data_IF_577468873902
#
_entry.id   IF_577468873902
#
_cell.length_a   1.000
_cell.length_b   1.000
_cell.length_c   1.000
_cell.angle_alpha   90.00
_cell.angle_beta   90.00
_cell.angle_gamma   90.00
#
_symmetry.space_group_name_H-M   'P 1'
#
loop_
_entity.id
_entity.type
_entity.pdbx_description
1 polymer ?
#
# COMPACT_ATOMS: atom_id res chain seq x y z
N UNK A 1 12.73 -10.49 -18.28
CA UNK A 1 12.31 -9.20 -17.23
C UNK A 1 13.05 -8.87 -16.38
N UNK A 2 14.21 -8.11 -16.38
CA UNK A 2 15.30 -7.84 -15.87
C UNK A 2 14.75 -6.93 -14.41
N UNK A 3 14.25 -7.51 -13.27
CA UNK A 3 13.59 -6.38 -12.22
C UNK A 3 14.84 -5.50 -12.10
N UNK A 4 14.54 -4.60 -12.01
CA UNK A 4 15.64 -3.18 -11.63
C UNK A 4 15.43 -3.66 -10.16
N UNK A 5 16.44 -3.13 -9.76
CA UNK A 5 16.87 -2.55 -8.60
C UNK A 5 15.77 -1.98 -7.68
N UNK A 6 15.61 -2.46 -6.31
CA UNK A 6 14.53 -1.98 -5.60
C UNK A 6 14.98 -1.72 -4.41
N UNK A 7 14.52 -0.33 -3.18
CA UNK A 7 14.88 -0.10 -2.53
C UNK A 7 14.41 -1.30 -1.21
N UNK A 8 14.74 -2.11 -0.20
CA UNK A 8 15.03 -2.86 0.71
C UNK A 8 15.24 -4.47 0.35
N UNK A 9 15.85 -4.97 -0.65
CA UNK A 9 16.01 -6.27 -0.80
C UNK A 9 17.38 -6.34 -0.13
N UNK A 10 17.47 -7.73 0.08
CA UNK A 10 18.74 -8.29 1.10
C UNK A 10 20.12 -8.70 0.31
N UNK A 11 20.88 -8.39 0.94
CA UNK A 11 22.37 -7.98 0.08
C UNK A 11 23.31 -8.47 1.00
N UNK A 12 24.30 -9.06 0.47
CA UNK A 12 25.77 -9.47 1.54
C UNK A 12 26.42 -9.12 0.48
N UNK A 13 27.16 -8.32 0.94
CA UNK A 13 28.86 -7.99 0.35
C UNK A 13 29.56 -9.09 0.53
N UNK A 14 30.19 -9.87 -0.18
CA UNK A 14 31.31 -10.66 -0.19
C UNK A 14 32.61 -10.04 0.39
N UNK A 15 33.40 -10.87 1.12
CA UNK A 15 34.48 -10.34 1.79
C UNK A 15 35.45 -11.00 1.52
N UNK A 16 36.66 -10.63 0.70
CA UNK A 16 37.89 -11.79 0.25
C UNK A 16 38.42 -11.89 1.41
N UNK A 17 38.18 -13.10 1.83
CA UNK A 17 38.83 -13.30 3.42
C UNK A 17 38.66 -15.02 3.23
N UNK A 18 39.34 -15.99 2.23
CA UNK A 18 38.73 -17.18 2.14
C UNK A 18 37.84 -18.09 2.85
N UNK A 19 36.33 -17.69 2.30
CA UNK A 19 35.50 -17.62 3.62
C UNK A 19 34.74 -19.17 2.91
N UNK A 20 35.10 -20.58 3.27
CA UNK A 20 34.11 -21.22 3.08
C UNK A 20 32.92 -21.26 2.21
N UNK A 21 32.39 -21.33 1.15
CA UNK A 21 30.98 -21.16 0.68
C UNK A 21 29.95 -22.43 0.99
N UNK A 22 30.01 -23.14 1.76
CA UNK A 22 29.36 -23.86 2.77
C UNK A 22 29.10 -23.22 3.64
N UNK A 23 29.69 -22.58 4.44
CA UNK A 23 29.78 -21.84 5.59
C UNK A 23 28.90 -20.87 5.79
N UNK A 24 29.04 -20.15 4.51
CA UNK A 24 28.25 -18.79 4.21
C UNK A 24 26.41 -19.09 3.78
N UNK A 25 26.62 -20.62 2.75
CA UNK A 25 25.06 -21.02 2.42
C UNK A 25 24.39 -20.85 3.78
N UNK A 26 24.89 -22.22 4.69
CA UNK A 26 24.38 -22.44 5.69
C UNK A 26 23.70 -21.23 7.08
N UNK A 27 25.01 -20.61 7.12
CA UNK A 27 24.62 -19.21 7.54
C UNK A 27 23.44 -18.13 7.04
N UNK A 28 23.39 -17.86 6.05
CA UNK A 28 22.43 -17.93 4.82
C UNK A 28 20.76 -18.42 5.21
N UNK A 29 21.03 -19.76 4.85
CA UNK A 29 20.10 -20.77 5.21
C UNK A 29 19.11 -20.72 6.95
N UNK A 30 20.46 -20.73 7.84
CA UNK A 30 19.65 -20.33 9.31
C UNK A 30 19.09 -18.91 9.53
N UNK A 31 19.55 -18.01 9.16
CA UNK A 31 19.27 -16.93 9.25
C UNK A 31 17.89 -16.53 8.62
N UNK A 32 17.65 -17.36 7.18
CA UNK A 32 16.13 -17.18 6.47
C UNK A 32 15.22 -17.63 6.94
N UNK A 33 15.44 -19.13 7.81
CA UNK A 33 14.72 -20.03 8.32
C UNK A 33 14.04 -19.20 9.83
N UNK A 34 14.97 -18.47 10.83
CA UNK A 34 14.12 -17.60 11.50
C UNK A 34 13.77 -16.47 11.48
N UNK A 35 14.03 -15.99 10.07
CA UNK A 35 13.13 -14.92 9.31
C UNK A 35 11.63 -15.56 9.13
N UNK A 36 11.94 -16.72 8.75
CA UNK A 36 10.27 -17.71 8.12
C UNK A 36 9.45 -17.56 9.62
N UNK A 37 9.77 -17.85 10.62
CA UNK A 37 9.48 -17.72 11.45
C UNK A 37 8.90 -16.97 12.44
N UNK A 38 9.76 -15.91 12.39
CA UNK A 38 8.97 -14.33 12.13
C UNK A 38 7.84 -13.94 11.70
N UNK A 39 8.46 -14.17 9.87
CA UNK A 39 7.29 -13.45 9.16
C UNK A 39 6.10 -14.70 9.18
N UNK A 40 5.97 -15.73 9.74
CA UNK A 40 4.89 -16.77 10.07
C UNK A 40 4.08 -15.97 11.59
N UNK A 41 4.51 -15.39 11.68
CA UNK A 41 3.88 -14.82 13.38
C UNK A 41 3.33 -13.70 12.80
N UNK A 42 3.84 -12.66 12.19
CA UNK A 42 3.16 -11.87 11.39
C UNK A 42 2.27 -12.14 10.06
N UNK A 43 1.90 -12.92 9.99
CA UNK A 43 1.36 -13.43 8.93
C UNK A 43 0.10 -14.27 9.44
N UNK A 44 0.01 -14.47 10.57
CA UNK A 44 -1.02 -15.31 11.52
C UNK A 44 -1.28 -14.13 12.23
N UNK A 45 -1.11 -12.55 12.59
CA UNK A 45 -1.77 -12.10 13.35
C UNK A 45 -0.88 -11.98 14.87
N UNK A 46 -0.14 -12.72 15.21
CA UNK A 46 0.05 -13.07 16.24
C UNK A 46 1.05 -11.78 16.92
N UNK A 47 1.57 -11.51 15.70
CA UNK A 47 2.64 -10.26 16.19
C UNK A 47 1.94 -8.89 15.31
N UNK A 48 2.44 -7.36 16.02
CA UNK A 48 1.65 -6.33 15.57
C UNK A 48 3.16 -5.96 14.13
N UNK A 49 2.50 -5.04 13.30
CA UNK A 49 3.85 -4.37 12.42
C UNK A 49 4.92 -4.04 13.18
N UNK A 50 4.77 -2.46 14.05
CA UNK A 50 5.79 -3.03 14.95
C UNK A 50 7.00 -3.72 15.36
N UNK A 51 6.17 -4.49 16.10
CA UNK A 51 6.92 -5.74 16.81
C UNK A 51 7.57 -6.59 15.12
N UNK A 52 7.31 -6.98 14.38
CA UNK A 52 7.77 -7.64 13.39
C UNK A 52 8.90 -6.84 12.72
N UNK A 53 8.79 -5.46 12.21
CA UNK A 53 9.82 -4.71 12.08
C UNK A 53 11.44 -4.72 12.69
N UNK A 54 10.83 -4.68 14.12
CA UNK A 54 11.87 -4.46 14.79
C UNK A 54 12.48 -6.03 15.15
N UNK A 55 12.04 -6.85 14.89
CA UNK A 55 12.30 -8.58 15.24
C UNK A 55 13.42 -8.90 13.53
N UNK A 56 12.82 -7.58 12.65
CA UNK A 56 13.25 -8.30 11.18
C UNK A 56 14.81 -7.24 11.32
N UNK A 57 14.75 -5.90 12.67
CA UNK A 57 15.33 -5.37 11.94
C UNK A 57 15.90 -3.97 11.47
N UNK A 58 14.94 -4.19 10.48
CA UNK A 58 14.63 -3.03 9.46
C UNK A 58 13.69 -2.93 8.99
N UNK A 59 12.96 -1.71 8.58
CA UNK A 59 11.37 -1.31 7.96
C UNK A 59 11.67 -1.94 6.50
N UNK A 60 13.05 -1.78 5.69
CA UNK A 60 12.53 -1.83 4.29
C UNK A 60 12.57 -3.35 4.36
N UNK A 61 13.95 -4.06 4.98
CA UNK A 61 13.75 -5.64 5.02
C UNK A 61 12.06 -6.40 5.28
N UNK A 62 11.56 -5.71 6.37
CA UNK A 62 10.24 -6.55 6.60
C UNK A 62 8.99 -5.83 5.85
N UNK A 63 9.26 -4.87 5.12
CA UNK A 63 8.30 -4.46 3.97
C UNK A 63 8.17 -5.05 2.61
N UNK A 64 9.90 -5.21 2.17
CA UNK A 64 10.19 -5.74 0.91
C UNK A 64 9.85 -7.36 1.46
N UNK A 65 9.57 -7.83 2.45
CA UNK A 65 9.40 -9.38 2.74
C UNK A 65 8.10 -9.74 2.23
N UNK A 66 6.98 -8.91 2.92
CA UNK A 66 5.72 -8.69 3.03
C UNK A 66 5.29 -8.31 1.00
N UNK A 67 5.94 -8.27 0.67
CA UNK A 67 5.81 -7.55 -0.59
C UNK A 67 6.44 -8.69 -1.82
N UNK A 68 7.27 -9.60 -1.15
CA UNK A 68 7.82 -10.46 -2.12
C UNK A 68 7.17 -11.87 -1.47
N UNK A 69 6.23 -12.11 -0.84
CA UNK A 69 5.83 -13.10 -0.32
C UNK A 69 4.42 -13.09 -1.00
N UNK A 70 3.94 -11.88 -1.00
CA UNK A 70 2.49 -11.67 -1.37
C UNK A 70 1.46 -11.71 -0.21
N UNK A 71 1.92 -11.70 1.06
CA UNK A 71 1.29 -12.72 2.67
C UNK A 71 1.82 -11.38 3.24
N UNK A 72 0.35 -11.47 4.62
CA UNK A 72 0.79 -10.52 5.65
C UNK A 72 0.18 -9.31 5.32
N UNK A 73 -0.39 -8.40 6.09
CA UNK A 73 -1.14 -6.84 5.63
C UNK A 73 -0.54 -5.88 6.87
N UNK A 74 -0.08 -4.69 6.44
CA UNK A 74 -0.06 -3.59 7.01
C UNK A 74 -1.22 -2.57 7.34
N UNK A 75 -1.69 -2.75 8.35
CA UNK A 75 -2.96 -2.62 9.16
C UNK A 75 -3.13 -0.86 9.45
N UNK A 76 -3.19 -0.21 8.51
CA UNK A 76 -3.43 1.29 8.38
C UNK A 76 -4.59 1.78 9.46
N UNK A 77 -5.72 1.19 9.32
CA UNK A 77 -6.57 0.94 9.78
C UNK A 77 -7.46 -0.09 10.12
N UNK A 78 -8.65 0.14 10.67
CA UNK A 78 -9.63 -0.88 11.04
C UNK A 78 -11.10 -1.90 9.98
N UNK A 79 -10.82 -1.05 8.85
CA UNK A 79 -11.40 -1.47 7.83
C UNK A 79 -12.59 -0.95 7.69
N UNK A 80 -13.12 0.05 8.48
CA UNK A 80 -14.49 0.98 8.48
C UNK A 80 -14.48 1.82 7.44
N UNK A 81 -15.30 2.16 6.58
CA UNK A 81 -15.75 3.04 6.09
C UNK A 81 -15.45 4.54 6.65
N UNK A 82 -15.74 4.42 8.09
CA UNK A 82 -15.94 5.65 9.54
C UNK A 82 -14.62 5.92 9.85
N UNK A 83 -13.61 4.71 9.91
CA UNK A 83 -12.16 5.06 10.27
C UNK A 83 -11.29 5.58 9.22
N UNK A 84 -11.63 5.63 8.01
CA UNK A 84 -10.83 5.84 6.53
C UNK A 84 -10.84 7.42 6.26
N UNK A 85 -12.41 7.55 6.71
CA UNK A 85 -13.06 9.16 7.06
C UNK A 85 -12.63 10.08 7.76
N UNK A 86 -11.83 9.38 9.10
CA UNK A 86 -11.78 9.81 10.31
C UNK A 86 -10.22 10.22 9.81
N UNK A 87 -9.50 9.63 9.63
CA UNK A 87 -7.78 9.58 9.08
C UNK A 87 -8.10 10.11 7.91
N UNK A 88 -8.67 10.62 6.89
CA UNK A 88 -8.64 11.83 6.21
C UNK A 88 -9.17 13.31 6.66
N UNK A 89 -10.29 13.25 7.20
CA UNK A 89 -10.50 14.61 8.35
C UNK A 89 -9.18 15.06 9.06
N UNK A 90 -8.26 14.08 9.74
CA UNK A 90 -7.44 14.65 10.24
C UNK A 90 -6.28 14.67 9.44
N UNK A 91 -5.68 13.80 8.06
CA UNK A 91 -5.44 14.76 6.93
C UNK A 91 -5.24 15.96 6.47
N UNK A 92 -6.89 16.12 6.68
CA UNK A 92 -7.12 17.68 6.23
C UNK A 92 -6.48 18.42 7.27
N UNK A 93 -6.36 18.52 8.75
CA UNK A 93 -6.03 19.00 9.59
C UNK A 93 -4.67 19.43 9.51
N UNK A 94 -3.41 18.24 9.08
CA UNK A 94 -2.39 18.39 9.04
C UNK A 94 -2.30 19.38 8.05
N UNK A 95 -2.57 19.18 6.65
CA UNK A 95 -3.00 20.25 5.66
C UNK A 95 -2.88 21.26 6.15
N UNK A 96 -3.85 21.82 6.75
CA UNK A 96 -4.02 23.17 7.41
C UNK A 96 -3.23 23.19 8.51
N UNK A 97 -2.50 23.36 8.77
CA UNK A 97 -1.07 23.47 9.93
C UNK A 97 -1.18 22.75 10.86
N UNK A 98 -2.15 21.61 11.34
CA UNK A 98 -1.37 20.80 12.73
C UNK A 98 -0.31 20.36 12.18
N UNK A 99 0.28 20.39 13.11
CA UNK A 99 1.78 19.65 13.32
C UNK A 99 2.06 18.39 13.15
N UNK A 100 2.68 17.66 12.15
CA UNK A 100 3.03 16.70 12.09
C UNK A 100 4.01 15.61 12.46
N UNK A 101 3.85 14.25 13.20
CA UNK A 101 4.92 13.56 13.54
C UNK A 101 5.16 12.57 12.57
N UNK A 102 6.12 12.59 11.76
CA UNK A 102 6.13 11.40 10.58
C UNK A 102 6.85 10.30 10.54
N UNK A 103 6.59 8.56 10.92
CA UNK A 103 7.18 8.09 11.58
C UNK A 103 8.07 7.35 10.34
N UNK A 104 8.91 6.06 10.66
CA UNK A 104 9.42 5.53 9.50
C UNK A 104 8.85 5.15 8.67
N UNK A 105 7.27 4.62 8.96
CA UNK A 105 7.40 3.46 7.99
C UNK A 105 6.35 4.19 6.61
N UNK A 106 5.36 5.57 7.02
CA UNK A 106 4.95 6.63 6.27
C UNK A 106 6.20 7.29 5.38
N UNK A 107 7.16 7.27 5.93
CA UNK A 107 8.28 8.01 5.29
C UNK A 107 8.78 7.21 4.43
N UNK A 108 9.36 5.86 4.49
CA UNK A 108 9.27 4.48 4.08
C UNK A 108 8.18 4.57 2.84
N UNK A 109 6.90 4.76 2.82
CA UNK A 109 6.22 4.45 1.85
C UNK A 109 5.78 5.68 0.70
N UNK A 110 6.34 6.72 1.72
CA UNK A 110 6.56 8.38 0.33
C UNK A 110 7.79 8.26 -0.38
N UNK A 111 8.60 7.82 0.24
CA UNK A 111 10.25 7.37 -0.82
C UNK A 111 9.58 6.30 -1.69
N UNK A 112 9.13 5.14 -1.16
CA UNK A 112 8.84 4.60 -2.49
C UNK A 112 7.79 4.64 -3.41
N UNK A 113 6.54 5.29 -3.05
CA UNK A 113 5.91 6.00 -3.75
C UNK A 113 6.61 7.24 -4.77
N UNK A 114 7.76 7.76 -4.10
CA UNK A 114 8.61 8.41 -4.94
C UNK A 114 8.01 10.20 -5.20
N UNK A 115 7.45 10.56 -3.61
CA UNK A 115 6.09 11.66 -3.64
C UNK A 115 6.69 12.36 -2.40
N UNK A 116 7.69 12.42 -1.87
CA UNK A 116 8.13 13.16 -0.24
C UNK A 116 8.30 14.15 -0.94
N UNK A 117 8.66 14.49 -1.95
CA UNK A 117 8.78 16.07 -2.07
C UNK A 117 7.26 17.14 -2.37
N UNK A 118 6.45 15.87 -2.89
CA UNK A 118 5.12 16.28 -3.19
C UNK A 118 4.30 16.81 -2.21
N UNK A 119 4.50 15.50 -1.50
CA UNK A 119 3.53 15.72 -0.33
C UNK A 119 3.87 16.68 1.21
N UNK A 120 5.29 16.60 1.37
CA UNK A 120 6.19 17.45 2.34
C UNK A 120 5.71 18.75 1.93
N UNK A 121 6.22 19.03 1.07
CA UNK A 121 5.77 20.67 0.72
C UNK A 121 4.02 21.12 0.64
N UNK A 122 3.66 20.26 1.03
CA UNK A 122 2.01 20.54 1.54
C UNK A 122 1.85 20.80 2.79
N UNK A 123 2.37 19.68 3.44
CA UNK A 123 2.07 20.19 5.21
C UNK A 123 2.82 21.08 5.90
N UNK A 124 2.52 22.21 6.22
CA UNK A 124 3.17 23.56 6.50
C UNK A 124 3.97 23.09 7.91
N UNK A 125 3.73 21.89 8.80
CA UNK A 125 4.69 21.95 10.11
C UNK A 125 4.40 20.73 9.87
N UNK A 126 5.96 19.80 9.84
CA UNK A 126 6.36 18.53 9.56
C UNK A 126 7.47 18.08 10.97
N UNK A 127 7.57 17.17 11.79
CA UNK A 127 8.66 16.60 12.64
C UNK A 127 9.00 15.17 11.99
N UNK A 128 10.42 15.21 11.66
CA UNK A 128 10.62 13.66 11.81
C UNK A 128 11.74 13.62 12.76
N UNK A 129 11.79 12.81 13.53
CA UNK A 129 12.17 11.94 14.89
C UNK A 129 13.88 11.72 13.79
N UNK A 130 15.04 12.11 15.04
CA UNK A 130 16.38 11.94 14.51
C UNK A 130 16.50 10.26 14.28
N UNK A 131 15.76 9.49 14.95
CA UNK A 131 16.39 7.75 14.85
C UNK A 131 15.46 7.15 13.46
N UNK A 132 15.01 8.17 12.89
CA UNK A 132 14.14 7.92 11.58
C UNK A 132 15.46 8.65 9.97
N UNK A 133 15.75 9.64 10.75
CA UNK A 133 17.09 10.21 9.32
C UNK A 133 17.85 9.45 9.38
N UNK A 134 18.57 8.82 10.29
CA UNK A 134 19.47 8.05 10.68
C UNK A 134 19.44 6.50 10.19
N UNK A 135 18.49 5.81 10.22
CA UNK A 135 17.81 4.66 9.45
C UNK A 135 17.96 5.26 7.48
N UNK A 136 17.45 6.36 7.30
CA UNK A 136 17.61 6.74 5.83
C UNK A 136 19.14 7.19 5.83
N UNK A 137 19.79 7.45 6.32
CA UNK A 137 20.91 7.56 5.53
C UNK A 137 21.76 6.47 5.37
N UNK A 138 21.38 5.09 6.76
CA UNK A 138 21.88 3.76 6.57
C UNK A 138 21.34 3.11 5.00
N UNK A 139 19.94 3.83 4.74
CA UNK A 139 19.62 3.53 3.49
C UNK A 139 20.28 3.48 2.05
N UNK A 140 21.08 5.22 2.47
CA UNK A 140 21.67 5.88 1.33
C UNK A 140 22.90 4.80 0.87
N UNK A 141 23.94 4.73 2.51
CA UNK A 141 24.52 4.80 2.81
C UNK A 141 24.72 2.71 1.90
N UNK A 142 23.94 1.97 1.67
CA UNK A 142 23.96 1.10 0.91
C UNK A 142 23.93 1.23 -0.08
N UNK A 143 23.62 2.08 -1.00
CA UNK A 143 23.35 1.98 -2.29
C UNK A 143 24.80 3.06 -2.67
N UNK A 144 25.79 3.69 -1.68
CA UNK A 144 27.29 3.88 -2.03
C UNK A 144 28.26 3.09 -2.20
N UNK A 145 28.08 1.86 -1.86
CA UNK A 145 29.21 0.81 -2.41
C UNK A 145 28.90 -0.48 -3.31
N UNK A 146 28.52 -0.41 -3.97
CA UNK A 146 28.54 -1.34 -5.24
C UNK A 146 29.79 -1.81 -5.86
N UNK A 147 29.66 -2.94 -5.34
CA UNK A 147 30.89 -3.89 -5.99
C UNK A 147 30.28 -4.20 -7.64
N UNK A 148 31.91 -4.35 -8.30
CA UNK A 148 31.44 -4.34 -9.74
C UNK A 148 31.39 -5.61 -9.68
N UNK A 149 31.24 -6.62 -8.82
CA UNK A 149 31.33 -8.11 -8.54
C UNK A 149 30.29 -8.68 -8.51
N UNK A 150 29.01 -7.86 -8.84
CA UNK A 150 27.51 -8.36 -7.98
C UNK A 150 27.21 -8.11 -6.52
N UNK A 151 26.08 -8.54 -6.60
CA UNK A 151 25.62 -9.30 -5.16
C UNK A 151 25.17 -10.65 -5.17
N UNK A 152 25.46 -11.33 -4.13
CA UNK A 152 24.75 -12.72 -3.51
C UNK A 152 23.12 -12.45 -3.23
N UNK A 153 22.53 -12.91 -3.80
CA UNK A 153 20.98 -13.08 -3.34
C UNK A 153 20.38 -14.81 -3.02
N UNK A 154 20.16 -14.84 -2.60
CA UNK A 154 18.86 -15.70 -2.10
C UNK A 154 17.62 -16.46 -3.69
N UNK A 155 17.97 -17.57 -4.42
CA UNK A 155 17.57 -18.20 -5.12
C UNK A 155 15.80 -18.11 -4.85
N UNK A 156 14.88 -17.78 -5.16
CA UNK A 156 13.30 -17.38 -5.17
C UNK A 156 12.67 -18.98 -4.32
N UNK A 157 13.34 -19.96 -4.64
CA UNK A 157 13.01 -21.58 -3.87
C UNK A 157 14.12 -21.44 -2.59
N UNK A 158 14.97 -20.42 -2.69
CA UNK A 158 15.97 -20.41 -1.54
C UNK A 158 16.81 -21.65 -0.99
N UNK A 159 16.96 -22.48 -2.30
CA UNK A 159 17.81 -23.89 -2.63
C UNK A 159 19.23 -23.32 -2.52
N UNK A 160 19.46 -22.58 -3.46
CA UNK A 160 20.81 -21.71 -4.05
C UNK A 160 21.08 -20.25 -3.82
N UNK A 161 22.30 -19.90 -3.98
CA UNK A 161 22.34 -18.74 -3.68
C UNK A 161 23.15 -18.15 -5.38
N UNK A 162 22.06 -17.35 -6.03
CA UNK A 162 22.65 -16.75 -7.42
C UNK A 162 23.23 -14.97 -6.97
N UNK A 163 24.40 -15.31 -7.75
CA UNK A 163 24.87 -14.00 -8.27
C UNK A 163 24.26 -12.98 -9.30
N UNK A 164 23.65 -11.46 -8.53
CA UNK A 164 23.11 -11.16 -9.71
C UNK A 164 23.91 -9.79 -9.51
N UNK A 165 24.41 -9.26 -11.10
CA UNK A 165 25.22 -7.99 -10.95
C UNK A 165 23.97 -7.24 -11.00
N UNK A 166 24.50 -6.12 -10.14
CA UNK A 166 23.80 -4.52 -9.78
C UNK A 166 23.89 -3.82 -11.20
N UNK A 167 23.30 -3.40 -10.94
CA UNK A 167 23.28 -1.51 -12.01
C UNK A 167 24.04 -0.71 -11.23
N UNK A 168 25.06 -0.16 -11.60
CA UNK A 168 25.95 1.01 -10.87
C UNK A 168 25.17 2.22 -11.10
N UNK A 169 24.51 1.93 -12.25
CA UNK A 169 23.89 3.17 -12.58
C UNK A 169 22.63 3.35 -12.40
N UNK A 170 21.54 2.44 -11.99
CA UNK A 170 20.40 2.46 -11.27
C UNK A 170 20.73 2.38 -9.80
N UNK A 171 21.35 2.28 -9.30
CA UNK A 171 22.08 2.30 -7.44
C UNK A 171 22.67 3.74 -7.59
N UNK A 172 22.84 4.54 -8.35
CA UNK A 172 23.77 5.76 -8.34
C UNK A 172 22.40 6.73 -8.67
N UNK A 173 21.45 5.92 -9.53
CA UNK A 173 19.83 6.98 -9.66
C UNK A 173 19.26 6.88 -8.22
N UNK A 174 19.01 5.88 -7.69
CA UNK A 174 18.04 5.57 -6.40
C UNK A 174 18.95 6.53 -5.27
N UNK A 175 20.38 6.69 -5.16
CA UNK A 175 21.14 7.13 -3.73
C UNK A 175 21.07 8.90 -3.99
N UNK A 176 20.99 9.13 -5.85
CA UNK A 176 20.67 10.51 -5.79
C UNK A 176 19.96 11.26 -5.08
N UNK A 177 18.56 10.30 -5.81
CA UNK A 177 17.23 10.96 -5.17
C UNK A 177 16.95 10.88 -3.91
N UNK A 178 17.75 9.63 -2.90
CA UNK A 178 17.11 9.47 -1.42
C UNK A 178 18.47 10.69 -0.76
N UNK A 179 19.06 10.93 -1.73
CA UNK A 179 20.22 12.24 -0.76
C UNK A 179 19.27 13.33 -0.65
N UNK A 180 18.88 13.37 -2.09
CA UNK A 180 17.98 14.75 -2.60
C UNK A 180 16.34 14.84 -1.83
N UNK A 181 16.24 14.09 -1.56
CA UNK A 181 15.16 14.10 -0.25
C UNK A 181 15.55 13.62 0.60
N UNK A 182 16.67 13.57 1.20
CA UNK A 182 17.15 13.81 2.54
C UNK A 182 17.02 15.20 3.08
N UNK A 183 17.92 16.09 2.07
CA UNK A 183 18.50 17.11 1.57
C UNK A 183 16.88 18.26 2.36
N UNK A 184 16.26 17.38 1.29
CA UNK A 184 14.61 18.36 1.48
C UNK A 184 14.51 18.27 2.70
N UNK A 185 14.22 17.06 3.18
CA UNK A 185 13.48 17.35 4.92
C UNK A 185 14.52 18.07 5.69
N UNK A 186 15.92 17.62 5.81
CA UNK A 186 16.57 18.58 6.44
C UNK A 186 16.71 20.08 6.44
N UNK A 187 15.97 20.50 5.37
CA UNK A 187 16.11 22.07 5.24
C UNK A 187 14.89 22.05 5.52
N UNK A 188 13.78 21.62 5.77
CA UNK A 188 12.56 22.18 5.51
C UNK A 188 11.57 21.51 7.13
N UNK A 189 12.14 20.32 7.73
CA UNK A 189 11.16 20.04 8.90
C UNK A 189 11.74 20.91 10.03
N UNK A 190 10.57 21.05 10.65
CA UNK A 190 10.73 21.86 12.62
C UNK A 190 11.67 21.31 13.24
N UNK A 191 11.44 20.16 13.65
CA UNK A 191 12.33 19.16 14.54
C UNK A 191 13.23 18.09 14.39
N UNK A 192 14.47 18.00 14.63
CA UNK A 192 14.70 16.35 14.05
C UNK A 192 15.80 16.20 15.35
N UNK A 193 15.09 16.35 16.36
CA UNK A 193 15.73 15.57 17.92
C UNK A 193 15.17 14.09 18.25
N UNK A 194 15.95 13.15 18.74
CA UNK A 194 15.38 11.87 19.11
C UNK A 194 14.67 12.07 20.49
N UNK A 195 14.43 10.46 20.50
CA UNK A 195 14.02 10.59 22.15
C UNK A 195 14.92 10.19 22.92
N UNK A 196 15.58 10.29 23.83
CA UNK A 196 16.62 9.75 24.78
C UNK A 196 16.18 8.75 25.10
N UNK A 197 16.59 7.50 25.44
CA UNK A 197 15.94 6.61 26.56
C UNK A 197 15.51 6.80 27.86
N UNK A 198 16.01 7.36 28.37
CA UNK A 198 15.90 7.99 29.70
C UNK A 198 14.35 8.43 29.87
N UNK A 199 13.77 9.12 28.59
CA UNK A 199 12.44 9.63 28.95
C UNK A 199 11.22 8.77 27.94
N UNK A 200 11.91 7.44 27.53
CA UNK A 200 10.75 6.51 27.42
C UNK A 200 10.18 6.01 28.76
N UNK A 201 9.14 5.47 28.13
CA UNK A 201 7.76 4.71 29.50
C UNK A 201 8.77 3.60 29.66
N UNK A 202 8.60 3.21 30.89
CA UNK A 202 9.51 2.13 31.56
C UNK A 202 8.93 0.87 30.71
N UNK A 203 7.67 0.64 30.13
CA UNK A 203 6.96 -0.16 29.32
C UNK A 203 7.80 -0.93 28.06
N UNK A 204 7.91 -2.25 28.05
CA UNK A 204 8.31 -2.72 26.80
C UNK A 204 7.99 -2.26 25.24
N UNK A 205 7.06 -1.85 25.46
CA UNK A 205 6.44 -1.04 24.34
C UNK A 205 7.07 0.23 23.65
N UNK A 206 7.61 0.85 24.73
CA UNK A 206 8.45 2.39 23.88
C UNK A 206 9.84 1.73 24.30
N UNK A 207 10.83 0.63 24.94
CA UNK A 207 11.82 0.54 25.64
C UNK A 207 12.24 -0.64 24.36
N UNK A 208 11.75 -1.22 23.96
CA UNK A 208 12.26 -2.53 22.56
C UNK A 208 11.55 -2.61 21.35
N UNK A 209 10.23 -1.23 21.02
CA UNK A 209 10.52 -1.34 19.60
C UNK A 209 11.12 -0.48 19.28
N UNK A 210 11.67 -0.49 18.04
CA UNK A 210 12.55 0.20 17.18
C UNK A 210 12.08 2.10 17.12
N UNK A 211 13.22 2.51 17.75
CA UNK A 211 12.98 3.94 17.38
C UNK A 211 12.25 4.32 16.50
N UNK A 212 12.62 3.84 14.73
CA UNK A 212 12.02 4.52 13.86
C UNK A 212 10.85 4.17 13.64
N UNK A 213 9.71 3.67 14.49
CA UNK A 213 8.27 3.51 14.97
C UNK A 213 7.88 3.81 16.04
N UNK A 214 8.55 3.68 17.08
CA UNK A 214 7.96 4.32 18.16
C UNK A 214 8.34 5.75 18.42
N UNK A 215 9.18 6.56 17.59
CA UNK A 215 9.75 7.93 18.56
C UNK A 215 8.40 9.06 17.92
N UNK A 216 7.94 9.01 16.68
CA UNK A 216 7.41 9.81 16.48
C UNK A 216 5.63 10.11 17.01
N UNK A 217 5.00 8.74 17.84
CA UNK A 217 3.97 7.99 18.08
C UNK A 217 4.40 9.20 19.49
N UNK A 218 5.61 8.79 20.23
CA UNK A 218 6.14 9.30 21.62
C UNK A 218 5.99 10.63 21.86
N UNK A 219 6.82 11.07 20.81
CA UNK A 219 6.85 12.93 20.68
C UNK A 219 5.08 13.82 20.11
N UNK A 220 4.77 12.99 19.64
CA UNK A 220 3.05 13.54 19.15
C UNK A 220 2.35 13.46 20.58
N UNK A 221 2.49 12.56 21.55
CA UNK A 221 1.81 12.27 22.56
C UNK A 221 2.44 13.40 23.99
N UNK A 222 3.31 14.16 23.42
CA UNK A 222 3.85 15.24 24.41
C UNK A 222 3.46 16.24 24.15
N UNK A 223 3.30 16.67 22.56
CA UNK A 223 2.86 17.58 21.89
C UNK A 223 0.83 17.40 21.83
N UNK A 224 0.60 17.47 22.72
CA UNK A 224 -1.01 17.35 22.82
C UNK A 224 -1.58 17.89 21.73
N UNK A 225 -1.38 18.83 20.45
CA UNK A 225 -1.93 19.17 19.52
C UNK A 225 -1.36 18.79 18.29
N UNK A 226 -0.72 17.53 18.28
CA UNK A 226 0.45 16.95 17.03
C UNK A 226 -0.50 15.67 16.76
N UNK A 227 -0.10 15.62 15.15
CA UNK A 227 -1.00 14.44 14.54
C UNK A 227 0.33 13.47 14.46
N UNK A 228 0.30 12.23 13.74
CA UNK A 228 1.15 11.51 13.15
C UNK A 228 0.43 10.63 12.30
N UNK A 229 1.18 10.84 10.85
CA UNK A 229 1.33 10.06 9.39
C UNK A 229 2.01 8.45 10.03
N UNK A 230 1.01 7.68 10.08
CA UNK A 230 2.21 6.68 10.15
C UNK A 230 1.20 5.24 9.31
N UNK A 231 1.97 4.30 9.11
CA UNK A 231 0.99 3.24 8.01
C UNK A 231 1.16 1.75 9.48
N UNK A 232 1.40 2.14 10.79
CA UNK A 232 0.95 1.46 11.59
C UNK A 232 0.16 1.62 13.36
N UNK A 233 -0.85 2.02 12.28
CA UNK A 233 -1.86 2.64 13.72
C UNK A 233 -1.93 1.42 14.95
N UNK A 234 -1.77 0.28 14.81
CA UNK A 234 -1.44 -0.66 15.53
C UNK A 234 -0.65 -0.10 17.10
N UNK A 235 0.05 -0.06 16.51
CA UNK A 235 1.61 1.23 17.33
C UNK A 235 0.96 1.97 18.47
N UNK A 236 0.06 2.85 18.03
CA UNK A 236 -0.09 3.92 18.24
C UNK A 236 -1.41 3.69 19.38
N UNK A 237 -2.16 2.22 19.58
CA UNK A 237 -3.52 1.99 19.59
C UNK A 237 -2.80 1.28 21.50
N UNK A 238 -1.72 0.39 21.11
CA UNK A 238 -1.20 -0.20 21.93
C UNK A 238 0.04 0.38 22.68
N UNK A 239 0.38 1.36 22.31
CA UNK A 239 1.10 1.80 23.18
C UNK A 239 0.60 3.17 24.13
N UNK A 240 -0.43 3.88 23.81
CA UNK A 240 -1.87 4.27 24.68
C UNK A 240 -2.52 3.51 25.84
N UNK A 241 -2.74 2.04 25.49
CA UNK A 241 -3.04 1.50 26.00
C UNK A 241 -2.14 1.08 27.39
N UNK A 242 -0.90 0.88 26.84
CA UNK A 242 0.30 0.14 27.90
C UNK A 242 0.71 1.09 28.62
N UNK A 243 1.28 2.22 28.15
CA UNK A 243 1.74 3.66 28.93
C UNK A 243 0.90 4.42 29.77
N UNK A 244 -0.57 4.41 29.20
CA UNK A 244 -1.81 5.32 30.02
C UNK A 244 -1.85 6.82 29.31
N UNK A 245 -0.88 7.17 28.65
CA UNK A 245 -0.83 8.17 27.42
C UNK A 245 -1.90 8.19 26.82
N UNK A 246 -2.27 9.26 26.55
CA UNK A 246 -3.33 10.16 25.58
C UNK A 246 -3.05 9.24 24.35
N UNK A 247 -4.18 9.09 23.60
CA UNK A 247 -3.99 8.33 21.89
C UNK A 247 -3.75 9.47 21.05
N UNK A 248 -2.25 10.03 19.96
CA UNK A 248 -2.68 10.58 18.93
C UNK A 248 -3.33 10.72 18.26
N UNK A 249 -3.99 11.40 17.55
CA UNK A 249 -5.01 11.31 16.57
C UNK A 249 -3.69 10.91 15.24
N UNK A 250 -3.96 10.23 14.41
CA UNK A 250 -3.25 9.63 13.25
C UNK A 250 -4.04 9.40 11.86
N UNK A 251 -3.40 9.58 10.61
CA UNK A 251 -3.63 8.99 9.54
C UNK A 251 -2.61 8.38 8.63
N UNK A 252 -3.18 8.01 7.41
CA UNK A 252 -1.84 7.34 6.57
C UNK A 252 -1.90 8.07 5.08
N UNK A 253 -0.24 7.54 4.80
CA UNK A 253 -0.25 8.27 3.16
C UNK A 253 -1.25 7.71 2.10
N UNK A 254 -2.22 6.75 2.25
CA UNK A 254 -3.49 7.14 1.53
C UNK A 254 -4.72 7.61 1.61
N UNK A 255 -4.69 8.02 3.26
CA UNK A 255 -5.69 8.84 3.46
C UNK A 255 -5.14 10.43 2.92
N UNK A 256 -3.84 10.86 3.29
CA UNK A 256 -3.36 11.86 2.86
C UNK A 256 -3.32 12.04 1.03
N UNK A 257 -3.13 11.20 0.66
CA UNK A 257 -3.03 11.22 -0.77
C UNK A 257 -4.31 11.50 -1.35
N UNK A 258 -5.50 10.87 -1.08
CA UNK A 258 -7.14 11.25 -1.19
C UNK A 258 -7.15 12.34 -0.56
N UNK A 259 -7.03 13.46 0.10
CA UNK A 259 -7.72 14.47 0.40
C UNK A 259 -6.43 15.50 -0.23
N UNK A 260 -5.58 15.58 -1.14
CA UNK A 260 -4.29 15.58 -1.83
C UNK A 260 -5.20 16.08 -3.39
N UNK A 261 -5.48 14.36 -3.84
CA UNK A 261 -6.07 14.64 -5.07
C UNK A 261 -7.87 15.37 -5.21
N UNK A 262 -8.49 14.92 -3.83
CA UNK A 262 -9.85 15.55 -4.23
C UNK A 262 -9.77 17.26 -3.94
N UNK A 263 -8.51 17.77 -3.52
CA UNK A 263 -8.23 19.23 -3.16
C UNK A 263 -7.62 19.70 -4.46
N UNK A 264 -7.24 18.67 -5.45
CA UNK A 264 -6.88 19.03 -6.88
C UNK A 264 -4.93 19.51 -7.03
N UNK A 265 -4.39 18.74 -5.37
CA UNK A 265 -3.19 19.31 -5.70
C UNK A 265 -2.48 17.94 -6.00
N UNK A 266 -2.84 16.94 -6.34
CA UNK A 266 -2.53 15.61 -7.13
C UNK A 266 -3.23 15.15 -8.29
N UNK A 267 -2.80 15.27 -9.18
CA UNK A 267 -3.97 14.48 -10.62
C UNK A 267 -3.82 13.19 -10.09
N UNK A 268 -4.58 12.76 -10.99
CA UNK A 268 -5.33 11.04 -10.96
C UNK A 268 -4.21 9.93 -11.09
N UNK A 269 -3.43 10.31 -11.81
CA UNK A 269 -2.49 9.36 -12.27
C UNK A 269 -1.06 9.40 -11.61
N UNK A 270 -1.05 10.52 -10.79
CA UNK A 270 -0.45 10.49 -9.31
C UNK A 270 -1.32 9.90 -8.19
N UNK A 271 -2.16 10.01 -7.80
CA UNK A 271 -3.15 9.23 -7.15
C UNK A 271 -3.30 7.70 -7.10
N UNK A 272 -3.33 7.38 -8.75
CA UNK A 272 -3.40 5.82 -8.62
C UNK A 272 -2.24 5.23 -8.99
N UNK A 273 -1.15 6.35 -8.94
CA UNK A 273 0.39 5.17 -8.73
C UNK A 273 0.64 4.94 -7.33
N UNK A 274 0.32 6.01 -6.17
CA UNK A 274 0.26 5.91 -5.32
C UNK A 274 -0.67 4.52 -4.79
N UNK A 275 -1.81 4.91 -4.94
CA UNK A 275 -2.46 3.26 -4.58
C UNK A 275 -2.07 2.03 -5.20
N UNK A 276 -1.94 2.27 -6.28
CA UNK A 276 -0.82 0.71 -6.67
C UNK A 276 0.27 0.35 -5.96
N UNK A 277 1.38 0.96 -5.91
CA UNK A 277 2.15 0.81 -4.85
C UNK A 277 1.62 0.34 -3.37
N UNK A 278 1.00 1.09 -2.58
CA UNK A 278 -0.05 0.53 -1.48
C UNK A 278 -0.39 -0.38 -1.36
N UNK A 279 -0.83 -0.98 -2.81
CA UNK A 279 -1.74 -2.02 -3.29
C UNK A 279 -0.54 -3.50 -3.38
N UNK A 280 0.44 -3.05 -3.54
CA UNK A 280 1.79 -4.03 -3.60
C UNK A 280 2.33 -4.22 -2.64
N UNK A 281 2.25 -3.58 -1.62
CA UNK A 281 2.82 -3.64 -0.25
C UNK A 281 1.63 -4.39 0.88
N UNK A 282 0.23 -4.42 0.28
CA UNK A 282 -0.31 -5.01 1.43
C UNK A 282 -1.06 -4.44 2.56
N UNK A 283 -1.26 -2.68 2.03
CA UNK A 283 -1.74 -1.85 3.00
C UNK A 283 -3.25 -2.32 2.87
N UNK A 284 -4.03 -3.07 4.39
CA UNK A 284 -5.44 -3.05 4.22
C UNK A 284 -6.05 -1.94 4.07
N UNK A 285 -6.97 -2.38 3.47
CA UNK A 285 -8.28 -1.48 3.33
C UNK A 285 -8.22 -0.34 2.57
N UNK A 286 -7.34 -0.40 1.54
CA UNK A 286 -7.46 0.53 0.58
C UNK A 286 -8.90 0.35 -0.03
N UNK A 287 -9.87 1.71 0.21
CA UNK A 287 -11.17 2.33 -0.39
C UNK A 287 -11.22 1.83 -1.77
N UNK A 288 -11.95 1.46 -2.80
CA UNK A 288 -12.62 2.06 -4.07
C UNK A 288 -13.80 2.49 -4.07
N UNK A 289 -13.92 3.35 -4.71
CA UNK A 289 -15.39 3.31 -5.20
C UNK A 289 -15.62 3.31 -5.99
N UNK A 290 -17.30 3.45 -6.94
CA UNK A 290 -17.78 3.16 -8.39
C UNK A 290 -16.97 4.49 -9.04
N UNK A 291 -16.41 5.42 -8.31
CA UNK A 291 -16.03 7.16 -8.83
C UNK A 291 -14.70 6.60 -9.19
N UNK A 292 -14.16 6.18 -8.52
CA UNK A 292 -12.29 5.84 -8.81
C UNK A 292 -12.74 4.72 -10.14
N UNK A 293 -13.51 3.59 -9.86
CA UNK A 293 -13.80 2.82 -11.04
C UNK A 293 -13.69 3.76 -12.32
N UNK A 294 -15.18 4.55 -12.35
CA UNK A 294 -15.04 5.23 -13.46
C UNK A 294 -14.09 6.43 -14.02
N UNK A 295 -13.44 7.14 -12.79
CA UNK A 295 -12.09 7.85 -13.06
C UNK A 295 -10.99 6.96 -13.61
N UNK A 296 -10.71 6.00 -13.46
CA UNK A 296 -10.05 5.36 -14.21
C UNK A 296 -10.22 5.23 -15.84
N UNK A 297 -11.79 4.67 -16.08
CA UNK A 297 -12.18 4.08 -16.95
C UNK A 297 -12.06 5.39 -18.56
N UNK A 298 -12.69 6.55 -17.90
CA UNK A 298 -12.94 7.24 -18.74
C UNK A 298 -12.10 8.41 -18.40
N UNK A 299 -11.21 8.88 -19.44
CA UNK A 299 -10.35 10.05 -19.75
C UNK A 299 -11.10 11.00 -20.23
N UNK A 300 -11.61 12.09 -19.31
CA UNK A 300 -11.94 13.32 -20.25
C UNK A 300 -10.81 14.83 -20.54
N UNK A 301 -10.89 13.94 -22.36
CA UNK A 301 -10.24 15.19 -22.72
C UNK A 301 -10.85 16.25 -23.53
N UNK A 302 -11.32 17.29 -23.02
CA UNK A 302 -12.62 18.33 -23.67
C UNK A 302 -13.37 17.55 -23.33
N UNK A 303 -14.39 17.80 -24.86
CA UNK A 303 -15.89 16.70 -25.01
C UNK A 303 -15.67 15.65 -25.32
N UNK A 304 -14.20 15.24 -25.55
CA UNK A 304 -14.26 13.38 -25.74
C UNK A 304 -14.38 12.67 -24.83
N UNK A 305 -14.70 11.89 -24.48
CA UNK A 305 -14.55 10.61 -23.42
C UNK A 305 -13.64 9.70 -24.07
N UNK A 306 -11.88 9.27 -23.69
CA UNK A 306 -11.57 8.24 -24.33
C UNK A 306 -11.44 7.15 -23.17
N UNK A 307 -11.76 5.83 -23.84
CA UNK A 307 -11.95 4.60 -23.19
C UNK A 307 -9.92 4.30 -22.60
N UNK A 308 -9.57 3.77 -21.60
CA UNK A 308 -8.49 3.24 -21.08
C UNK A 308 -8.31 1.99 -20.19
N UNK A 309 -8.33 1.13 -20.00
CA UNK A 309 -8.03 -0.22 -19.10
C UNK A 309 -6.80 -0.32 -18.46
N UNK A 310 -5.57 0.43 -19.05
CA UNK A 310 -4.19 0.31 -18.50
C UNK A 310 -4.23 1.23 -16.86
N UNK A 311 -4.92 2.08 -16.43
CA UNK A 311 -5.14 2.75 -15.07
C UNK A 311 -6.06 1.90 -14.23
N UNK A 312 -7.42 0.87 -15.12
CA UNK A 312 -8.06 0.25 -14.10
C UNK A 312 -7.59 -1.38 -13.80
N UNK A 313 -6.03 -1.39 -14.17
CA UNK A 313 -5.22 -2.65 -13.80
C UNK A 313 -4.35 -2.29 -12.57
N UNK A 314 -4.23 -1.04 -12.33
CA UNK A 314 -3.61 -0.29 -11.26
C UNK A 314 -4.36 -0.10 -9.84
N UNK A 315 -5.90 -0.50 -10.05
CA UNK A 315 -6.65 -0.98 -8.98
C UNK A 315 -6.45 -2.09 -8.44
N UNK A 316 -6.12 -2.95 -8.91
CA UNK A 316 -5.49 -4.07 -8.60
C UNK A 316 -6.63 -5.03 -7.83
N UNK A 317 -7.81 -4.92 -8.19
CA UNK A 317 -8.82 -5.30 -7.71
C UNK A 317 -9.28 -7.06 -7.40
N UNK A 318 -8.22 -7.98 -7.80
CA UNK A 318 -8.36 -9.13 -7.63
C UNK A 318 -7.74 -9.39 -6.30
N UNK A 319 -6.55 -8.31 -6.22
CA UNK A 319 -6.40 -8.32 -4.39
C UNK A 319 -7.01 -7.63 -3.27
N UNK A 320 -7.38 -6.19 -3.89
CA UNK A 320 -8.06 -5.45 -2.86
C UNK A 320 -9.84 -5.70 -2.49
N UNK A 321 -10.12 -6.34 -3.72
CA UNK A 321 -11.34 -7.06 -3.34
C UNK A 321 -11.57 -8.17 -2.80
N UNK A 322 -9.98 -9.10 -2.28
CA UNK A 322 -10.65 -10.54 -2.24
C UNK A 322 -11.31 -10.70 -0.76
N UNK A 323 -11.13 -12.03 -0.63
CA UNK A 323 -11.76 -12.50 0.71
C UNK A 323 -10.71 -12.38 1.93
N UNK A 324 -9.34 -12.25 1.40
CA UNK A 324 -8.08 -12.59 2.03
C UNK A 324 -7.88 -10.85 2.55
N UNK A 325 -8.25 -9.95 2.04
CA UNK A 325 -8.28 -8.85 2.21
C UNK A 325 -8.81 -8.14 2.95
N UNK A 326 -10.08 -9.26 3.86
CA UNK A 326 -11.42 -8.42 4.71
C UNK A 326 -12.19 -7.73 4.42
N UNK A 327 -12.27 -7.18 2.98
CA UNK A 327 -13.08 -6.20 2.30
C UNK A 327 -14.45 -6.76 3.15
N UNK A 328 -15.46 -5.87 3.71
CA UNK A 328 -17.19 -5.90 3.35
C UNK A 328 -17.90 -6.45 2.53
N UNK A 329 -18.28 -7.51 2.78
CA UNK A 329 -18.98 -8.23 1.30
C UNK A 329 -20.00 -7.20 0.94
N UNK A 330 -20.88 -6.27 1.94
CA UNK A 330 -21.77 -5.49 1.35
C UNK A 330 -21.29 -4.52 0.79
N UNK A 331 -20.19 -3.64 1.46
CA UNK A 331 -19.88 -2.47 0.59
C UNK A 331 -19.23 -2.90 -0.56
N UNK A 332 -18.31 -4.34 -0.77
CA UNK A 332 -18.33 -4.75 -2.38
C UNK A 332 -19.49 -4.55 -3.30
N UNK A 333 -20.37 -5.10 -2.78
CA UNK A 333 -21.77 -5.54 -4.17
C UNK A 333 -22.12 -4.07 -3.88
N UNK A 334 -21.87 -3.04 -3.21
CA UNK A 334 -22.38 -1.60 -3.09
C UNK A 334 -22.03 -1.34 -4.37
N UNK A 335 -20.53 -1.06 -4.41
CA UNK A 335 -19.62 -0.43 -4.85
C UNK A 335 -19.36 -1.29 -6.79
N UNK A 336 -19.44 -2.54 -6.79
CA UNK A 336 -19.34 -3.28 -7.76
C UNK A 336 -20.89 -3.19 -8.46
N UNK A 337 -21.62 -3.24 -7.98
CA UNK A 337 -22.99 -2.71 -8.53
C UNK A 337 -23.84 -1.80 -8.95
N UNK A 338 -22.83 -0.57 -8.13
CA UNK A 338 -23.50 1.02 -8.66
C UNK A 338 -22.58 1.06 -10.23
N UNK A 339 -21.16 0.49 -9.64
CA UNK A 339 -20.35 0.66 -10.94
C UNK A 339 -20.99 0.08 -12.13
N UNK A 340 -21.56 -1.30 -12.50
CA UNK A 340 -21.95 -2.07 -13.48
C UNK A 340 -23.15 -1.57 -13.94
N UNK A 341 -24.07 -1.19 -13.00
CA UNK A 341 -25.83 -0.59 -13.50
C UNK A 341 -25.18 0.63 -14.39
N UNK A 342 -24.28 1.74 -13.60
CA UNK A 342 -23.57 2.84 -14.62
C UNK A 342 -23.67 2.53 -15.80
N UNK A 343 -22.54 1.27 -16.06
CA UNK A 343 -22.17 0.86 -17.05
C UNK A 343 -23.48 0.50 -18.05
N UNK A 344 -24.37 -0.20 -17.63
CA UNK A 344 -25.18 -0.97 -18.31
C UNK A 344 -26.45 0.12 -18.95
N UNK A 345 -26.41 1.38 -18.03
CA UNK A 345 -27.66 2.01 -18.27
C UNK A 345 -27.26 3.41 -19.40
N UNK A 346 -25.89 3.59 -19.39
CA UNK A 346 -25.06 3.97 -20.54
C UNK A 346 -24.97 4.21 -22.01
N UNK A 347 -25.74 4.31 -22.63
CA UNK A 347 -26.34 3.73 -23.84
C UNK A 347 -24.84 4.44 -25.26
N UNK A 348 -23.91 5.43 -24.38
CA UNK A 348 -22.60 5.90 -25.20
C UNK A 348 -21.86 4.58 -25.29
N UNK A 349 -21.58 3.59 -24.02
CA UNK A 349 -20.67 2.75 -24.12
C UNK A 349 -21.09 1.36 -24.84
N UNK A 350 -20.46 1.22 -25.81
CA UNK A 350 -20.52 0.43 -26.85
C UNK A 350 -20.36 -0.79 -26.04
N UNK A 351 -20.92 -2.12 -26.59
CA UNK A 351 -20.97 -3.48 -26.12
C UNK A 351 -19.31 -3.87 -25.98
N UNK A 352 -18.61 -3.96 -27.01
CA UNK A 352 -17.15 -4.08 -27.41
C UNK A 352 -16.57 -3.57 -25.86
N UNK A 353 -16.47 -2.23 -25.59
CA UNK A 353 -16.06 -1.80 -24.54
C UNK A 353 -16.43 -2.98 -22.76
N UNK A 354 -18.20 -3.18 -22.69
CA UNK A 354 -18.68 -3.61 -21.90
C UNK A 354 -17.90 -5.14 -21.71
N UNK A 355 -17.75 -5.60 -22.80
CA UNK A 355 -16.93 -7.19 -22.90
C UNK A 355 -15.79 -7.18 -22.04
N UNK A 356 -14.84 -6.17 -22.52
CA UNK A 356 -13.83 -6.17 -21.76
C UNK A 356 -13.94 -5.59 -20.07
N UNK A 357 -14.59 -4.68 -19.65
CA UNK A 357 -14.78 -3.88 -18.55
C UNK A 357 -15.73 -4.98 -17.27
N UNK A 358 -16.38 -5.75 -17.78
CA UNK A 358 -17.65 -6.36 -17.00
C UNK A 358 -16.83 -7.50 -16.13
N UNK A 359 -15.76 -8.42 -17.14
CA UNK A 359 -15.34 -9.44 -16.37
C UNK A 359 -14.12 -8.92 -15.43
N UNK A 360 -13.37 -7.58 -15.90
CA UNK A 360 -12.47 -6.82 -14.78
C UNK A 360 -13.08 -6.47 -13.35
N UNK A 361 -14.57 -6.73 -13.51
CA UNK A 361 -15.35 -6.60 -12.29
C UNK A 361 -15.67 -7.81 -11.68
N UNK A 362 -16.39 -8.18 -12.24
CA UNK A 362 -17.15 -9.54 -11.71
C UNK A 362 -16.32 -10.56 -10.84
N UNK A 363 -15.42 -10.82 -11.79
CA UNK A 363 -14.27 -11.81 -11.33
C UNK A 363 -13.62 -11.38 -10.43
N UNK A 364 -12.84 -10.40 -9.48
CA UNK A 364 -12.44 -10.14 -8.49
C UNK A 364 -13.67 -10.01 -7.42
N UNK A 365 -14.93 -9.96 -7.59
CA UNK A 365 -15.82 -9.94 -7.09
C UNK A 365 -16.85 -11.27 -6.39
N UNK A 366 -16.55 -12.62 -7.50
CA UNK A 366 -17.10 -14.11 -7.66
C UNK A 366 -15.66 -14.44 -6.58
N UNK A 367 -14.08 -14.00 -6.89
CA UNK A 367 -13.37 -14.61 -6.81
C UNK A 367 -13.12 -15.14 -5.40
N UNK A 368 -12.77 -16.64 -4.96
CA UNK A 368 -12.47 -17.10 -3.11
C UNK A 368 -13.74 -16.78 -2.74
N UNK A 369 -15.45 -17.11 -3.61
CA UNK A 369 -16.29 -16.86 -3.13
C UNK A 369 -17.28 -18.19 -3.27
N UNK A 370 -19.06 -18.03 -3.27
CA UNK A 370 -20.12 -18.76 -4.14
C UNK A 370 -20.15 -18.04 -5.14
N UNK A 371 -19.37 -18.54 -5.97
CA UNK A 371 -19.85 -18.02 -7.36
C UNK A 371 -21.55 -17.83 -7.79
N UNK A 372 -22.11 -18.66 -7.76
CA UNK A 372 -22.82 -18.82 -8.32
C UNK A 372 -23.96 -18.10 -7.34
N UNK A 373 -23.98 -17.89 -5.84
CA UNK A 373 -25.09 -16.98 -5.22
C UNK A 373 -24.79 -15.54 -4.81
N UNK A 374 -23.23 -15.14 -5.22
CA UNK A 374 -22.92 -13.82 -5.27
C UNK A 374 -23.14 -13.52 -6.73
N UNK A 375 -22.95 -14.08 -7.68
CA UNK A 375 -23.46 -13.65 -9.34
C UNK A 375 -24.84 -13.34 -8.99
N UNK A 376 -25.87 -14.58 -8.88
CA UNK A 376 -27.04 -14.18 -8.66
C UNK A 376 -27.64 -13.10 -7.89
N UNK A 377 -27.03 -12.28 -6.91
CA UNK A 377 -26.80 -11.13 -6.05
C UNK A 377 -26.85 -10.20 -7.02
N UNK A 378 -25.33 -10.25 -7.63
CA UNK A 378 -24.73 -9.00 -8.11
C UNK A 378 -26.35 -8.65 -9.08
N UNK A 379 -26.30 -9.44 -9.82
CA UNK A 379 -27.48 -9.31 -11.39
C UNK A 379 -28.53 -9.13 -10.45
N UNK A 380 -29.11 -9.59 -9.83
CA UNK A 380 -30.47 -8.91 -9.02
C UNK A 380 -30.45 -7.52 -8.57
N UNK A 381 -29.62 -7.19 -8.07
CA UNK A 381 -29.09 -5.93 -7.30
C UNK A 381 -28.80 -4.75 -8.45
N UNK A 382 -27.84 -5.13 -9.75
CA UNK A 382 -27.97 -4.43 -11.12
C UNK A 382 -28.93 -4.74 -11.93
N UNK A 383 -29.96 -5.58 -11.55
CA UNK A 383 -31.31 -5.31 -12.83
C UNK A 383 -32.50 -4.41 -11.93
N UNK A 384 -31.99 -4.28 -10.43
CA UNK A 384 -32.80 -3.18 -9.85
C UNK A 384 -32.62 -1.91 -9.88
N UNK A 385 -31.53 -1.53 -9.68
CA UNK A 385 -30.71 -0.31 -9.92
C UNK A 385 -31.06 0.28 -11.52
N UNK A 386 -31.10 -0.61 -12.21
CA UNK A 386 -31.55 0.03 -13.72
C UNK A 386 -32.86 -0.43 -13.84
N UNK A 387 -33.63 -0.91 -13.21
CA UNK A 387 -34.90 -0.79 -13.30
C UNK A 387 -35.84 0.53 -13.04
N UNK A 388 -34.88 0.86 -12.00
CA UNK A 388 -35.37 2.50 -11.24
C UNK A 388 -35.05 3.69 -11.90
N UNK A 389 -33.99 3.25 -12.67
CA UNK A 389 -33.86 4.77 -14.10
C UNK A 389 -34.59 4.86 -15.01
N UNK A 390 -35.88 5.26 -15.11
CA UNK A 390 -37.34 5.35 -15.85
C UNK A 390 -37.30 5.37 -17.08
N UNK A 391 -36.34 4.31 -18.04
CA UNK A 391 -36.98 3.36 -18.95
C UNK A 391 -35.91 2.41 -18.99
N UNK A 392 -36.65 1.48 -19.44
CA UNK A 392 -35.97 -0.05 -19.79
C UNK A 392 -35.67 0.25 -21.10
N UNK A 393 -34.72 0.81 -21.63
CA UNK A 393 -35.08 0.43 -23.19
C UNK A 393 -34.34 -1.02 -23.19
N UNK A 394 -34.69 -2.07 -24.66
CA UNK A 394 -34.72 -2.92 -25.55
C UNK A 394 -33.14 -3.22 -24.98
N UNK A 395 -32.22 -2.13 -25.11
CA UNK A 395 -30.88 -2.35 -24.80
C UNK A 395 -30.29 -2.84 -23.77
N UNK A 396 -30.64 -1.89 -22.33
CA UNK A 396 -30.39 -2.07 -21.40
C UNK A 396 -31.24 -3.67 -20.99
N UNK A 397 -32.07 -4.20 -21.41
CA UNK A 397 -32.47 -5.38 -21.36
C UNK A 397 -31.10 -6.26 -21.83
N UNK A 398 -31.04 -6.42 -23.01
CA UNK A 398 -30.21 -7.46 -23.57
C UNK A 398 -28.74 -7.20 -22.87
N UNK A 399 -27.98 -6.27 -22.41
CA UNK A 399 -27.10 -5.75 -21.55
C UNK A 399 -26.78 -6.57 -20.45
N UNK A 400 -28.30 -6.48 -19.83
CA UNK A 400 -28.13 -6.89 -18.21
C UNK A 400 -28.08 -8.96 -18.69
N UNK A 401 -29.37 -8.91 -19.50
CA UNK A 401 -28.81 -10.53 -20.21
C UNK A 401 -27.45 -11.13 -20.73
N UNK A 402 -26.67 -9.72 -21.26
CA UNK A 402 -25.08 -10.07 -21.86
C UNK A 402 -24.37 -10.04 -20.19
N UNK A 403 -24.66 -10.07 -19.35
CA UNK A 403 -23.77 -9.31 -17.94
C UNK A 403 -24.04 -11.37 -17.31
N UNK A 404 -25.35 -11.36 -17.58
CA UNK A 404 -25.58 -12.69 -17.02
C UNK A 404 -24.94 -13.77 -17.68
N UNK A 405 -25.06 -13.89 -19.11
CA UNK A 405 -24.43 -14.83 -20.13
C UNK A 405 -22.75 -15.03 -19.71
N UNK A 406 -22.15 -13.86 -19.49
CA UNK A 406 -20.65 -13.61 -18.99
C UNK A 406 -20.43 -14.24 -17.53
N UNK A 407 -21.37 -14.01 -16.53
CA UNK A 407 -21.32 -14.88 -15.31
C UNK A 407 -21.38 -15.95 -15.01
N UNK A 408 -22.55 -16.61 -16.23
CA UNK A 408 -22.76 -18.00 -15.74
C UNK A 408 -21.73 -18.67 -16.80
N UNK A 409 -21.07 -18.20 -17.73
CA UNK A 409 -19.76 -18.82 -18.71
C UNK A 409 -18.42 -18.94 -17.63
N UNK A 410 -18.07 -17.69 -16.58
CA UNK A 410 -17.64 -17.69 -15.45
C UNK A 410 -17.63 -18.71 -14.31
N UNK A 411 -18.69 -19.14 -14.39
CA UNK A 411 -19.23 -20.00 -13.24
C UNK A 411 -18.68 -21.61 -13.38
N UNK A 412 -19.43 -21.48 -15.00
CA UNK A 412 -18.78 -23.04 -15.80
C UNK A 412 -17.54 -23.16 -16.32
N UNK A 413 -16.30 -22.56 -15.52
CA UNK A 413 -15.06 -22.62 -16.16
C UNK A 413 -14.84 -22.32 -17.64
N UNK A 414 -16.12 -21.58 -18.31
CA UNK A 414 -15.41 -21.01 -19.75
C UNK A 414 -15.05 -20.39 -19.99
N UNK A 415 -13.28 -20.07 -20.62
CA UNK A 415 -12.98 -18.86 -20.57
C UNK A 415 -13.49 -17.68 -20.96
N UNK A 416 -13.96 -16.93 -20.22
CA UNK A 416 -14.27 -15.22 -20.88
C UNK A 416 -13.32 -14.77 -21.35
N UNK A 417 -13.43 -14.91 -22.71
CA UNK A 417 -12.64 -13.62 -23.76
C UNK A 417 -11.91 -12.24 -23.69
N UNK A 418 -11.23 -11.68 -22.25
CA UNK A 418 -10.92 -10.59 -22.33
C UNK A 418 -9.65 -10.39 -21.28
N UNK A 419 -8.65 -10.81 -22.16
CA UNK A 419 -7.24 -10.58 -21.69
C UNK A 419 -6.53 -9.48 -22.60
#
# INVERSE_FOLDING_TARGET
MIRKARIGSPYIKAVEAGIDVESIKKSIIDFYSKEREIFRLFEQKQIPLCSYITLMGSIGHALSKIRAERKGFILINDGREESFNYQKNVAEKALNGTSVYIDGTSLFMLIECGIVRDVLSKIPKYNIPASILKEYRSLIDKFSVVSEDGTLQVSEEREDVIVRKFSKDEAEEIRSKLVSDLKYIQDNAEDVYGIPLSEKHVDFIEQKISSIVSDACIKAQRDKDSVVLTEDSTYIDINSARTGKSRPDNFSVRSLVRCLWEKKEFDWEKYLNVFYILSIYRECFLPVTSDDLEQCLFEKRGSIITFTLEKFDKLNLNFVWSREYGVNFISLLGVSSDFISRLISDVSITDDILMKVLPKIFIPVLEGRDKRNVGDKLIKIVSQKTKSAFIITRSVKNRIDFLKGQIEDHINGITVIGT
#
